data_IF_024847931296
#
_entry.id   IF_024847931296
#
_cell.length_a   1.000
_cell.length_b   1.000
_cell.length_c   1.000
_cell.angle_alpha   90.00
_cell.angle_beta   90.00
_cell.angle_gamma   90.00
#
_symmetry.space_group_name_H-M   'P 1'
#
loop_
_entity.id
_entity.type
_entity.pdbx_description
1 polymer ?
#
# COMPACT_ATOMS: atom_id res chain seq x y z
N UNK A 1 -23.71 -14.94 5.57
CA UNK A 1 -23.90 -14.02 6.58
C UNK A 1 -24.65 -14.73 8.35
N UNK A 2 -24.42 -13.92 9.17
CA UNK A 2 -25.15 -14.43 10.55
C UNK A 2 -26.59 -14.46 10.76
N UNK A 3 -27.37 -15.67 11.09
CA UNK A 3 -28.68 -14.93 10.72
C UNK A 3 -29.12 -14.54 12.91
N UNK A 4 -28.32 -14.63 13.64
CA UNK A 4 -28.26 -14.38 14.92
C UNK A 4 -28.79 -12.86 14.90
N UNK A 5 -29.18 -12.15 15.78
CA UNK A 5 -30.00 -10.91 15.93
C UNK A 5 -28.73 -10.28 17.14
N UNK A 6 -28.28 -11.46 18.47
CA UNK A 6 -27.56 -11.12 19.33
C UNK A 6 -26.23 -10.64 18.80
N UNK A 7 -25.76 -12.00 17.74
CA UNK A 7 -24.42 -11.10 16.94
C UNK A 7 -24.19 -10.09 15.86
N UNK A 8 -25.83 -10.01 15.67
CA UNK A 8 -25.60 -8.82 14.12
C UNK A 8 -25.65 -7.47 15.20
N UNK A 9 -26.45 -7.30 16.43
CA UNK A 9 -26.07 -5.87 16.97
C UNK A 9 -25.01 -6.18 17.99
N UNK A 10 -23.80 -7.29 18.49
CA UNK A 10 -22.54 -7.20 18.85
C UNK A 10 -21.92 -6.37 17.53
N UNK A 11 -22.15 -6.57 16.40
CA UNK A 11 -21.31 -6.64 15.44
C UNK A 11 -21.42 -5.11 15.16
N UNK A 12 -22.66 -4.87 15.30
CA UNK A 12 -23.49 -3.34 14.75
C UNK A 12 -22.58 -2.22 15.95
N UNK A 13 -22.53 -2.61 17.35
CA UNK A 13 -22.05 -1.69 18.39
C UNK A 13 -20.52 -2.03 18.52
N UNK A 14 -19.67 -3.17 17.53
CA UNK A 14 -18.06 -2.97 17.40
C UNK A 14 -18.27 -2.22 16.70
N UNK A 15 -18.57 -2.26 15.61
CA UNK A 15 -18.03 -1.12 14.22
C UNK A 15 -18.56 0.26 14.54
N UNK A 16 -19.72 0.62 15.46
CA UNK A 16 -19.37 1.96 15.83
C UNK A 16 -18.20 2.60 16.33
N UNK A 17 -17.98 1.71 17.57
CA UNK A 17 -17.26 2.16 18.59
C UNK A 17 -15.59 1.76 18.06
N UNK A 18 -15.76 0.63 16.57
CA UNK A 18 -14.07 0.69 16.05
C UNK A 18 -13.77 1.89 15.30
N UNK A 19 -15.12 2.49 14.53
CA UNK A 19 -14.65 3.85 13.94
C UNK A 19 -13.76 4.94 14.47
N UNK A 20 -14.26 4.89 15.67
CA UNK A 20 -13.39 5.75 16.26
C UNK A 20 -12.27 5.37 16.86
N UNK A 21 -11.79 4.53 16.92
CA UNK A 21 -10.16 3.61 17.24
C UNK A 21 -9.66 3.86 16.20
N UNK A 22 -8.50 5.18 16.32
CA UNK A 22 -6.91 4.63 15.10
C UNK A 22 -6.71 3.51 15.07
N UNK A 23 -6.59 3.12 13.67
CA UNK A 23 -5.71 1.87 13.24
C UNK A 23 -6.47 0.97 13.34
N UNK A 24 -7.86 0.90 13.58
CA UNK A 24 -8.85 -0.19 13.44
C UNK A 24 -9.33 -0.22 12.04
N UNK A 25 -9.61 -1.30 12.00
CA UNK A 25 -10.49 -2.26 10.96
C UNK A 25 -11.43 -0.95 9.91
N UNK A 26 -12.22 -0.35 10.81
CA UNK A 26 -13.04 0.32 10.74
C UNK A 26 -12.97 1.71 10.22
N UNK A 27 -11.56 2.19 10.27
CA UNK A 27 -11.00 3.43 9.88
C UNK A 27 -10.31 2.75 8.34
N UNK A 28 -9.77 1.48 8.42
CA UNK A 28 -9.35 1.56 6.66
C UNK A 28 -10.52 1.43 6.14
N UNK A 29 -12.17 0.94 6.48
CA UNK A 29 -13.10 1.03 5.75
C UNK A 29 -13.59 2.39 5.55
N UNK A 30 -13.46 3.14 6.16
CA UNK A 30 -13.55 4.75 5.91
C UNK A 30 -12.83 5.63 5.02
N UNK A 31 -11.33 5.10 5.34
CA UNK A 31 -10.23 4.85 4.18
C UNK A 31 -10.76 4.98 2.64
N UNK A 32 -11.56 3.67 2.65
CA UNK A 32 -11.60 2.76 1.86
C UNK A 32 -13.24 3.32 0.74
N UNK A 33 -14.14 4.28 1.85
CA UNK A 33 -14.81 5.00 1.26
C UNK A 33 -14.29 6.14 0.25
N UNK A 34 -13.31 6.87 1.13
CA UNK A 34 -12.74 8.36 0.61
C UNK A 34 -11.99 7.80 -0.77
N UNK A 35 -11.36 6.98 -1.27
CA UNK A 35 -10.92 6.69 -2.01
C UNK A 35 -12.04 6.27 -3.23
N UNK A 36 -13.34 5.37 -2.95
CA UNK A 36 -14.39 5.48 -4.01
C UNK A 36 -15.17 6.80 -4.37
N UNK A 37 -15.11 7.81 -3.33
CA UNK A 37 -15.29 9.28 -3.72
C UNK A 37 -14.18 10.01 -4.53
N UNK A 38 -13.48 9.60 -4.61
CA UNK A 38 -12.33 10.28 -5.51
C UNK A 38 -12.58 9.42 -7.00
N UNK A 39 -12.56 8.11 -6.96
CA UNK A 39 -12.82 7.38 -7.94
C UNK A 39 -13.79 8.01 -8.75
N UNK A 40 -15.47 8.16 -8.08
CA UNK A 40 -16.45 8.51 -8.60
C UNK A 40 -16.37 10.07 -9.35
N UNK A 41 -15.06 11.09 -8.61
CA UNK A 41 -15.00 11.98 -8.85
C UNK A 41 -14.38 12.41 -10.23
N UNK A 42 -13.15 11.51 -10.25
CA UNK A 42 -11.92 11.77 -11.29
C UNK A 42 -11.83 10.80 -11.71
N UNK A 43 -12.56 9.25 -11.92
CA UNK A 43 -12.08 8.42 -12.51
C UNK A 43 -11.33 7.66 -11.81
N UNK A 44 -10.93 6.15 -12.47
CA UNK A 44 -9.94 5.38 -12.37
C UNK A 44 -8.57 6.02 -12.03
N UNK A 45 -7.72 5.65 -10.62
CA UNK A 45 -6.49 6.64 -10.57
C UNK A 45 -5.54 5.85 -11.77
N UNK A 46 -4.82 7.09 -12.29
CA UNK A 46 -3.37 6.75 -13.50
C UNK A 46 -2.29 6.21 -12.71
N UNK A 47 -2.27 6.36 -11.53
CA UNK A 47 -0.87 5.66 -10.74
C UNK A 47 -1.17 5.36 -9.16
N UNK A 48 -0.86 3.83 -9.22
CA UNK A 48 -0.72 3.25 -7.81
C UNK A 48 0.75 2.66 -7.75
N UNK A 49 1.27 3.37 -6.51
CA UNK A 49 2.54 3.49 -5.97
C UNK A 49 2.57 3.10 -4.09
N UNK A 50 3.80 2.01 -3.86
CA UNK A 50 3.76 2.11 -2.09
C UNK A 50 5.04 2.74 -1.83
N UNK A 51 5.09 3.50 -0.45
CA UNK A 51 6.48 3.89 -0.53
C UNK A 51 6.68 3.28 0.71
N UNK A 52 7.59 3.03 1.05
CA UNK A 52 8.06 2.60 2.28
C UNK A 52 9.19 3.23 2.82
N UNK A 53 9.46 4.30 3.36
CA UNK A 53 10.65 4.89 3.63
C UNK A 53 11.83 3.83 4.49
N UNK A 54 13.39 4.06 4.18
CA UNK A 54 14.07 2.68 4.86
C UNK A 54 14.61 3.57 6.38
N UNK A 55 13.49 3.26 7.79
CA UNK A 55 13.94 3.86 8.94
C UNK A 55 15.25 2.75 9.34
N UNK A 56 15.65 2.33 8.19
CA UNK A 56 17.02 1.23 9.27
C UNK A 56 18.09 1.84 9.27
N UNK A 57 18.17 2.37 7.80
CA UNK A 57 19.59 2.75 7.58
C UNK A 57 20.25 4.34 6.70
N UNK A 58 18.65 4.99 6.35
CA UNK A 58 19.03 6.10 6.01
C UNK A 58 19.22 6.86 7.02
N UNK A 59 20.24 8.35 6.45
CA UNK A 59 21.12 9.09 7.06
C UNK A 59 20.47 10.05 7.94
N UNK A 60 19.49 10.05 7.25
CA UNK A 60 18.57 11.53 8.15
C UNK A 60 18.00 11.13 9.13
N UNK A 61 17.33 9.95 9.12
CA UNK A 61 16.55 8.74 10.35
C UNK A 61 17.60 8.51 11.47
N UNK A 62 18.82 8.16 10.93
CA UNK A 62 20.04 7.79 12.04
C UNK A 62 20.64 9.10 12.52
N UNK A 63 20.49 10.10 12.01
CA UNK A 63 21.13 11.60 12.65
C UNK A 63 19.80 12.49 13.28
N UNK A 64 18.53 12.11 12.96
CA UNK A 64 17.61 12.51 13.74
C UNK A 64 17.24 11.93 15.15
N UNK A 65 17.71 10.28 14.73
CA UNK A 65 17.54 9.47 16.67
C UNK A 65 19.12 9.95 17.16
N UNK A 66 20.02 10.25 16.78
CA UNK A 66 21.34 10.22 17.50
C UNK A 66 21.24 11.49 18.40
N UNK A 67 20.46 12.77 17.21
CA UNK A 67 20.31 13.98 18.47
C UNK A 67 19.30 13.86 19.43
N UNK A 68 18.44 13.30 19.13
CA UNK A 68 17.12 12.68 20.07
C UNK A 68 17.52 12.85 21.33
N UNK A 69 18.82 11.60 20.80
CA UNK A 69 19.21 10.85 22.15
C UNK A 69 20.46 11.07 22.96
N UNK A 70 21.34 12.01 22.70
CA UNK A 70 22.55 12.29 22.50
C UNK A 70 22.87 13.76 22.39
N UNK A 71 23.55 14.46 23.44
CA UNK A 71 24.26 15.80 23.21
C UNK A 71 24.80 15.97 21.99
N UNK A 72 24.90 17.05 20.79
CA UNK A 72 25.32 17.02 19.72
C UNK A 72 26.74 16.86 19.35
N UNK A 73 27.89 17.01 20.36
CA UNK A 73 29.28 15.85 20.33
C UNK A 73 28.91 14.81 20.12
N UNK A 74 28.50 14.25 21.04
CA UNK A 74 28.00 12.64 21.47
C UNK A 74 27.30 12.18 20.14
N UNK A 75 26.25 13.01 19.70
CA UNK A 75 25.32 12.44 18.58
C UNK A 75 26.86 12.07 17.58
N UNK A 76 27.26 13.36 16.82
CA UNK A 76 28.69 13.62 16.04
C UNK A 76 29.72 12.09 15.88
N UNK A 77 30.09 12.14 16.90
CA UNK A 77 30.89 11.07 17.18
C UNK A 77 30.20 9.33 17.27
N UNK A 78 28.78 9.15 17.55
CA UNK A 78 28.46 8.38 17.46
C UNK A 78 28.07 7.95 15.52
N UNK A 79 27.34 8.98 15.29
CA UNK A 79 27.47 8.96 13.40
C UNK A 79 28.42 8.30 12.82
N UNK A 80 29.59 9.27 13.64
CA UNK A 80 30.91 8.30 12.77
C UNK A 80 31.39 7.07 13.02
N UNK A 81 30.86 6.51 13.97
CA UNK A 81 30.86 5.06 14.57
C UNK A 81 30.38 4.21 13.97
N UNK A 82 29.28 4.70 13.18
CA UNK A 82 28.02 3.55 12.32
C UNK A 82 28.13 2.92 11.53
N UNK A 83 30.00 2.44 11.06
CA UNK A 83 30.13 1.66 10.35
C UNK A 83 29.85 0.36 10.34
N UNK A 84 29.07 -0.53 11.82
CA UNK A 84 28.61 -1.61 11.68
C UNK A 84 27.04 -1.59 11.28
N UNK A 85 26.56 -2.39 10.70
CA UNK A 85 24.95 -2.59 10.56
C UNK A 85 24.14 -3.20 11.43
N UNK A 86 24.80 -3.69 12.82
CA UNK A 86 23.85 -3.89 13.94
C UNK A 86 23.86 -2.66 14.89
N UNK A 87 24.69 -1.40 14.64
CA UNK A 87 24.59 -0.55 15.60
C UNK A 87 23.32 0.38 15.05
N UNK A 88 23.53 0.71 13.66
CA UNK A 88 22.51 1.00 12.71
C UNK A 88 21.21 0.81 13.24
N UNK A 89 20.86 -0.92 13.30
CA UNK A 89 19.72 -1.70 13.71
C UNK A 89 19.32 -1.21 15.16
N UNK A 90 20.30 -1.22 15.94
CA UNK A 90 19.85 -0.92 17.57
C UNK A 90 19.49 0.56 17.52
N UNK A 91 19.96 1.77 17.33
CA UNK A 91 19.46 2.50 17.04
C UNK A 91 18.51 2.92 16.48
N UNK A 92 17.79 2.48 15.61
CA UNK A 92 16.98 2.37 14.78
C UNK A 92 15.98 1.63 15.57
N UNK A 93 16.05 0.73 16.08
CA UNK A 93 14.91 0.03 17.46
C UNK A 93 14.41 0.89 18.77
N UNK A 94 15.77 1.54 18.94
CA UNK A 94 15.69 2.02 20.67
C UNK A 94 14.92 3.20 20.04
N UNK A 95 14.98 4.24 19.01
CA UNK A 95 13.92 5.21 19.08
C UNK A 95 12.94 5.39 17.99
N UNK A 96 11.79 4.08 18.60
CA UNK A 96 11.00 4.62 17.10
C UNK A 96 9.93 5.78 17.32
N UNK A 97 10.50 6.85 17.92
CA UNK A 97 9.72 7.77 17.79
C UNK A 97 10.50 8.93 16.44
N UNK A 98 11.82 8.40 16.68
CA UNK A 98 12.53 9.33 15.20
C UNK A 98 12.19 8.22 13.65
N UNK A 99 11.49 7.17 13.83
CA UNK A 99 11.08 6.85 12.80
C UNK A 99 9.28 7.23 12.80
N UNK A 100 8.99 7.75 13.58
CA UNK A 100 7.25 8.24 13.37
C UNK A 100 7.67 9.21 12.80
N UNK A 101 8.46 10.57 13.56
CA UNK A 101 8.86 11.54 12.56
C UNK A 101 9.56 11.82 11.51
N UNK A 102 10.43 11.06 11.17
CA UNK A 102 10.98 10.77 9.93
C UNK A 102 10.15 10.31 8.88
N UNK A 103 9.49 9.28 9.31
CA UNK A 103 8.21 9.03 7.98
C UNK A 103 7.55 9.98 7.86
N UNK A 104 7.03 10.73 8.72
CA UNK A 104 5.30 11.67 8.38
C UNK A 104 6.04 12.64 7.93
N UNK A 105 7.67 13.40 7.92
CA UNK A 105 8.28 14.34 7.49
C UNK A 105 8.55 14.06 5.57
N UNK A 106 9.15 12.50 5.15
CA UNK A 106 9.36 12.24 4.04
C UNK A 106 8.05 12.42 3.18
N UNK A 107 6.71 11.15 4.28
CA UNK A 107 5.67 11.53 3.13
C UNK A 107 4.77 12.85 3.08
N UNK A 108 5.38 13.52 3.85
CA UNK A 108 4.53 15.10 3.59
C UNK A 108 5.64 16.25 2.28
N UNK A 109 7.07 15.64 2.88
CA UNK A 109 7.65 16.55 1.54
C UNK A 109 7.56 16.15 0.07
N UNK A 110 7.28 14.64 0.39
CA UNK A 110 6.74 13.40 -0.78
C UNK A 110 5.81 14.27 -2.22
N UNK A 111 4.76 14.53 -0.72
CA UNK A 111 3.58 15.19 -1.41
C UNK A 111 3.23 16.74 -1.84
N UNK A 112 3.99 17.80 -1.04
CA UNK A 112 4.38 18.94 -1.06
C UNK A 112 5.07 19.11 -2.21
N UNK A 113 6.42 18.45 -2.92
CA UNK A 113 7.61 18.94 -4.13
C UNK A 113 7.29 17.82 -4.64
N UNK A 114 7.30 16.52 -4.74
CA UNK A 114 6.96 15.39 -5.58
C UNK A 114 5.84 15.32 -6.30
N UNK A 115 4.69 15.04 -5.61
CA UNK A 115 3.08 15.20 -6.11
C UNK A 115 2.55 16.69 -6.39
N UNK A 116 2.84 17.89 -5.75
CA UNK A 116 2.44 18.93 -5.98
C UNK A 116 1.74 19.31 -7.00
N UNK A 117 0.19 18.59 -6.33
CA UNK A 117 -1.06 18.96 -6.89
C UNK A 117 -1.44 20.63 -7.47
N UNK A 118 -1.98 20.37 -8.56
CA UNK A 118 -2.34 21.56 -9.50
C UNK A 118 -1.19 22.50 -10.24
N UNK A 119 0.08 21.74 -10.19
CA UNK A 119 1.45 22.63 -10.57
C UNK A 119 2.04 21.03 -11.10
N UNK A 120 3.09 21.53 -11.99
CA UNK A 120 3.89 20.36 -12.82
C UNK A 120 4.52 19.93 -11.47
N UNK A 121 4.66 18.43 -11.66
CA UNK A 121 5.75 17.76 -10.69
C UNK A 121 6.27 16.89 -11.86
N UNK A 122 6.70 15.99 -10.65
CA UNK A 122 7.78 14.79 -11.47
C UNK A 122 7.24 13.46 -12.00
N UNK A 123 5.36 13.50 -11.32
CA UNK A 123 4.65 12.74 -12.07
C UNK A 123 3.79 13.47 -13.37
N UNK A 124 4.52 14.18 -13.70
CA UNK A 124 3.41 15.56 -14.50
C UNK A 124 2.11 16.34 -13.69
N UNK A 125 1.07 16.24 -14.62
CA UNK A 125 0.04 17.79 -13.76
C UNK A 125 -1.04 16.87 -13.14
N UNK A 126 -0.86 16.44 -11.72
CA UNK A 126 -1.53 15.52 -10.81
C UNK A 126 -2.79 17.09 -10.44
N UNK A 127 -3.67 16.21 -10.20
CA UNK A 127 -5.15 16.42 -9.26
C UNK A 127 -5.58 16.70 -8.51
N UNK A 128 -5.66 15.23 -8.15
CA UNK A 128 -5.28 14.58 -6.93
C UNK A 128 -4.87 13.63 -6.66
N UNK A 129 -4.86 13.25 -5.07
CA UNK A 129 -4.26 12.12 -4.39
C UNK A 129 -4.91 11.61 -3.00
N UNK A 130 -4.10 10.33 -3.06
CA UNK A 130 -4.71 9.69 -1.81
C UNK A 130 -3.80 8.83 -1.37
N UNK A 131 -3.27 9.20 -0.02
CA UNK A 131 -2.27 8.00 0.81
C UNK A 131 -2.85 7.50 2.14
N UNK A 132 -2.67 6.10 2.00
CA UNK A 132 -3.02 5.53 3.15
C UNK A 132 -1.93 4.89 3.73
N UNK A 133 -1.89 4.88 5.54
CA UNK A 133 -0.63 4.88 5.94
C UNK A 133 -1.11 3.37 6.71
N UNK A 134 -0.05 2.32 6.79
CA UNK A 134 -0.21 1.01 7.01
C UNK A 134 1.21 1.17 7.54
N UNK A 135 1.69 -0.23 8.28
CA UNK A 135 2.45 -0.68 9.09
C UNK A 135 2.55 -2.00 8.35
N UNK A 136 4.19 -2.22 7.75
CA UNK A 136 4.65 -3.81 7.20
C UNK A 136 5.04 -4.45 7.81
N UNK A 137 4.60 -5.88 7.72
CA UNK A 137 5.36 -6.76 8.56
C UNK A 137 6.62 -6.83 9.93
N UNK A 138 7.32 -5.86 9.50
CA UNK A 138 8.72 -5.28 10.33
C UNK A 138 8.10 -4.38 11.55
N UNK A 139 6.89 -4.03 11.32
CA UNK A 139 6.43 -3.11 12.30
C UNK A 139 6.76 -1.19 11.83
N UNK A 140 7.40 -0.87 10.22
CA UNK A 140 7.48 0.10 10.52
C UNK A 140 6.43 0.58 9.27
N UNK A 141 6.10 2.15 9.68
CA UNK A 141 5.38 2.92 8.59
C UNK A 141 5.87 2.91 6.92
N UNK A 142 4.60 2.68 6.00
CA UNK A 142 4.24 2.84 4.70
C UNK A 142 3.45 3.46 4.10
N UNK A 143 3.13 3.80 3.00
CA UNK A 143 1.91 4.32 2.49
C UNK A 143 1.62 4.02 1.20
N UNK A 144 0.47 3.64 0.52
CA UNK A 144 -0.17 2.73 -0.36
C UNK A 144 -0.93 4.27 -1.14
N UNK A 145 -0.23 4.45 -2.03
CA UNK A 145 -0.82 6.25 -2.68
C UNK A 145 -0.84 6.13 -4.07
N UNK A 146 -2.35 6.54 -4.41
CA UNK A 146 -2.71 7.13 -5.33
C UNK A 146 -2.97 8.09 -6.17
N UNK A 147 -2.55 8.25 -7.35
CA UNK A 147 -2.36 9.95 -7.97
C UNK A 147 -3.50 10.02 -9.21
N UNK A 148 -4.54 10.98 -9.34
CA UNK A 148 -4.84 11.25 -10.41
C UNK A 148 -4.30 12.20 -11.54
N UNK A 149 -3.88 12.44 -12.49
CA UNK A 149 -3.74 13.25 -13.49
C UNK A 149 -4.89 14.14 -13.66
N UNK A 150 -4.16 15.27 -14.47
CA UNK A 150 -5.17 16.11 -15.32
C UNK A 150 -5.25 15.24 -16.79
N UNK A 151 -7.06 15.11 -17.07
CA UNK A 151 -7.34 14.58 -17.99
C UNK A 151 -8.18 13.08 -17.70
N UNK A 152 -7.57 12.79 -16.06
CA UNK A 152 -7.57 11.32 -15.81
C UNK A 152 -9.05 10.45 -16.24
N UNK A 153 -10.12 11.41 -16.09
CA UNK A 153 -11.65 10.79 -16.06
C UNK A 153 -11.70 9.87 -17.23
N UNK A 154 -11.26 9.76 -18.38
CA UNK A 154 -11.49 9.37 -19.53
C UNK A 154 -10.49 7.75 -19.68
N UNK A 155 -9.48 7.44 -18.52
CA UNK A 155 -8.88 6.35 -18.48
C UNK A 155 -9.55 4.91 -19.01
N UNK A 156 -10.21 4.60 -18.27
CA UNK A 156 -11.33 3.83 -18.60
C UNK A 156 -11.59 3.55 -20.14
N UNK A 157 -11.88 4.52 -20.65
CA UNK A 157 -12.45 4.06 -22.19
C UNK A 157 -10.81 4.24 -23.17
N UNK A 158 -10.24 4.66 -22.75
CA UNK A 158 -8.68 4.49 -23.68
C UNK A 158 -8.53 2.99 -24.25
N UNK A 159 -9.13 1.75 -23.24
CA UNK A 159 -8.94 0.31 -23.34
C UNK A 159 -9.43 0.18 -24.27
N UNK A 160 -10.46 0.22 -24.65
CA UNK A 160 -11.79 0.11 -25.48
C UNK A 160 -11.79 0.69 -26.77
N UNK A 161 -10.58 1.84 -27.01
CA UNK A 161 -10.62 1.90 -28.50
C UNK A 161 -9.37 2.51 -29.41
N UNK A 162 -8.61 1.22 -29.01
CA UNK A 162 -7.15 1.02 -29.34
C UNK A 162 -7.39 0.83 -30.98
N UNK A 163 -8.27 1.03 -32.03
CA UNK A 163 -8.10 0.54 -33.24
C UNK A 163 -7.88 1.83 -34.39
N UNK A 164 -8.08 2.58 -34.30
CA UNK A 164 -8.10 4.26 -34.77
C UNK A 164 -7.19 4.61 -35.24
N UNK A 165 -6.51 5.83 -36.15
CA UNK A 165 -5.56 6.62 -36.49
C UNK A 165 -5.37 7.72 -35.92
N UNK A 166 -6.71 8.64 -35.19
CA UNK A 166 -6.14 9.94 -34.04
C UNK A 166 -5.38 8.67 -32.63
N UNK A 167 -5.97 7.34 -33.05
CA UNK A 167 -5.33 6.44 -31.48
C UNK A 167 -3.84 6.32 -31.53
N UNK A 168 -3.44 6.56 -33.15
CA UNK A 168 -1.70 6.26 -33.08
C UNK A 168 -0.90 7.39 -32.23
N UNK A 169 -1.12 8.76 -32.58
CA UNK A 169 -0.82 9.58 -32.14
C UNK A 169 -1.00 9.91 -30.86
N UNK A 170 -2.01 9.97 -30.22
CA UNK A 170 -2.45 9.27 -28.42
C UNK A 170 -1.55 8.27 -27.75
N UNK A 171 -1.35 7.18 -28.32
CA UNK A 171 -0.42 6.31 -27.79
C UNK A 171 0.91 6.59 -27.85
N UNK A 172 1.29 7.44 -28.54
CA UNK A 172 3.00 8.42 -28.49
C UNK A 172 2.97 9.15 -27.52
N UNK A 173 1.55 10.08 -27.30
CA UNK A 173 1.65 10.49 -26.42
C UNK A 173 2.14 9.93 -24.84
N UNK A 174 1.06 8.87 -24.28
CA UNK A 174 0.94 8.06 -23.55
C UNK A 174 2.82 7.59 -23.40
N UNK A 175 3.62 7.05 -24.34
CA UNK A 175 4.57 6.45 -24.22
C UNK A 175 5.60 7.25 -24.17
N UNK A 176 5.34 9.00 -24.63
CA UNK A 176 5.99 9.80 -24.01
C UNK A 176 6.12 10.68 -22.81
N UNK A 177 4.65 10.16 -22.28
CA UNK A 177 4.64 9.90 -20.79
C UNK A 177 5.26 9.72 -20.07
N UNK A 178 5.05 8.18 -20.11
CA UNK A 178 5.77 6.88 -19.31
C UNK A 178 7.30 7.01 -19.61
N UNK A 179 7.91 7.39 -20.66
CA UNK A 179 9.12 7.42 -20.37
C UNK A 179 9.68 8.62 -19.74
N UNK A 180 9.40 9.77 -19.69
CA UNK A 180 9.61 11.01 -18.73
C UNK A 180 9.47 10.40 -17.50
N UNK A 181 8.49 9.85 -16.99
CA UNK A 181 8.21 9.78 -15.66
C UNK A 181 8.63 8.43 -15.32
N UNK A 182 8.55 6.91 -15.67
CA UNK A 182 9.35 5.72 -15.36
C UNK A 182 10.66 5.64 -16.08
N UNK A 183 11.46 4.93 -15.56
CA UNK A 183 12.71 4.59 -16.30
C UNK A 183 12.48 3.02 -15.70
N UNK A 184 13.49 2.24 -16.36
CA UNK A 184 13.85 0.79 -16.20
C UNK A 184 15.00 0.44 -16.72
N UNK A 185 15.77 1.29 -17.24
CA UNK A 185 17.46 1.18 -17.26
C UNK A 185 18.63 1.36 -16.17
N UNK A 186 19.27 0.76 -15.92
CA UNK A 186 20.25 1.12 -14.85
C UNK A 186 21.50 0.82 -16.05
N UNK A 187 22.65 1.81 -16.03
CA UNK A 187 23.68 1.66 -15.75
C UNK A 187 24.67 0.58 -14.98
N UNK A 188 24.86 -0.50 -15.26
CA UNK A 188 25.28 -1.58 -13.83
C UNK A 188 26.98 -1.09 -13.83
N UNK A 189 27.71 -0.46 -15.06
CA UNK A 189 28.88 0.11 -15.02
C UNK A 189 29.50 1.00 -14.02
N UNK A 190 28.43 2.41 -14.50
CA UNK A 190 29.09 3.64 -13.43
C UNK A 190 28.19 3.43 -11.90
N UNK A 191 27.06 2.00 -11.99
CA UNK A 191 26.61 1.98 -10.71
C UNK A 191 28.08 1.10 -10.06
N UNK A 192 28.24 0.48 -10.60
CA UNK A 192 29.79 -0.72 -9.97
C UNK A 192 30.93 0.13 -9.88
N UNK A 193 31.05 1.11 -10.53
CA UNK A 193 32.50 1.97 -9.80
C UNK A 193 31.87 2.82 -8.93
N UNK A 194 31.29 3.11 -8.70
CA UNK A 194 30.63 4.38 -7.14
C UNK A 194 30.54 3.21 -6.20
N UNK A 195 29.96 2.37 -6.88
CA UNK A 195 29.91 1.19 -5.58
C UNK A 195 31.12 0.42 -4.73
N UNK A 196 32.19 0.43 -5.74
CA UNK A 196 33.59 0.22 -5.52
C UNK A 196 34.24 1.18 -4.46
N UNK A 197 34.21 2.80 -4.83
CA UNK A 197 34.38 4.02 -4.08
C UNK A 197 33.78 4.32 -2.34
N UNK A 198 32.29 3.96 -2.60
CA UNK A 198 31.47 4.07 -1.50
C UNK A 198 30.34 3.57 -1.78
N UNK A 199 29.50 3.97 -0.05
CA UNK A 199 28.31 3.17 -0.17
C UNK A 199 27.52 4.04 0.02
N UNK A 200 26.05 3.75 -0.53
CA UNK A 200 25.06 4.59 -0.65
C UNK A 200 24.42 5.68 0.98
N UNK A 201 24.92 5.07 2.12
CA UNK A 201 24.60 5.28 3.08
C UNK A 201 26.02 6.19 3.41
N UNK A 202 26.66 6.26 2.54
CA UNK A 202 27.69 7.61 2.61
C UNK A 202 27.24 8.85 2.54
N UNK A 203 28.28 9.72 3.37
CA UNK A 203 27.57 11.44 3.37
C UNK A 203 27.83 12.09 2.54
N UNK A 204 26.86 13.11 2.10
CA UNK A 204 26.76 13.75 0.87
C UNK A 204 26.73 14.73 0.91
N UNK A 205 26.86 15.33 2.22
CA UNK A 205 26.52 17.26 2.97
C UNK A 205 27.33 17.98 1.93
N UNK A 206 28.26 18.02 1.74
CA UNK A 206 29.51 18.77 0.81
C UNK A 206 29.10 18.73 -0.48
N UNK A 207 27.97 17.57 -1.04
CA UNK A 207 27.80 17.75 -2.42
C UNK A 207 26.59 18.36 -2.74
N UNK A 208 25.64 18.65 -1.50
CA UNK A 208 24.64 18.75 -1.46
C UNK A 208 24.35 20.14 -1.14
N UNK A 209 25.55 20.64 -0.11
CA UNK A 209 25.68 21.71 -0.23
C UNK A 209 26.24 23.19 -1.47
N UNK A 210 26.51 22.37 -2.71
CA UNK A 210 26.99 22.89 -3.60
C UNK A 210 25.83 22.78 -4.69
N UNK A 211 24.76 23.51 -5.01
CA UNK A 211 24.16 23.09 -5.87
C UNK A 211 24.14 22.82 -7.34
N UNK A 212 25.09 23.79 -7.97
CA UNK A 212 25.43 23.27 -9.44
C UNK A 212 26.34 22.49 -9.26
N UNK A 213 27.30 21.66 -8.31
CA UNK A 213 27.98 20.38 -8.57
C UNK A 213 26.99 19.24 -8.29
N UNK A 214 25.61 19.25 -7.16
CA UNK A 214 24.94 18.32 -7.06
C UNK A 214 23.93 18.22 -8.61
N UNK A 215 23.77 19.04 -9.02
CA UNK A 215 23.19 19.12 -10.10
C UNK A 215 23.97 18.74 -11.65
N UNK A 216 24.95 18.81 -11.61
CA UNK A 216 26.04 18.19 -12.31
C UNK A 216 26.20 16.94 -11.97
N UNK A 217 26.34 16.07 -10.94
CA UNK A 217 26.42 15.11 -10.79
C UNK A 217 24.91 13.86 -10.28
N UNK A 218 23.80 14.64 -10.80
CA UNK A 218 22.40 14.52 -10.42
C UNK A 218 22.16 13.01 -11.29
N UNK A 219 22.42 12.83 -12.11
CA UNK A 219 22.31 11.57 -13.10
C UNK A 219 22.96 10.57 -12.54
N UNK A 220 24.12 10.73 -12.49
CA UNK A 220 25.18 10.19 -11.86
C UNK A 220 24.87 9.16 -10.41
N UNK A 221 24.66 9.80 -9.38
CA UNK A 221 23.77 9.62 -8.62
C UNK A 221 22.18 9.50 -8.04
N UNK A 222 21.83 9.50 -8.71
CA UNK A 222 20.60 9.01 -9.16
C UNK A 222 20.71 7.22 -9.91
N UNK A 223 21.53 6.88 -10.64
CA UNK A 223 21.91 5.85 -11.55
C UNK A 223 22.00 4.93 -10.12
N UNK A 224 23.38 5.30 -9.09
CA UNK A 224 23.91 5.33 -7.61
C UNK A 224 23.23 4.79 -7.20
N UNK A 225 21.96 5.24 -6.83
CA UNK A 225 21.07 4.75 -5.82
C UNK A 225 20.47 4.00 -6.26
N UNK A 226 20.04 4.18 -7.70
CA UNK A 226 19.30 3.08 -8.89
C UNK A 226 19.32 1.44 -8.44
N UNK A 227 20.81 1.21 -8.79
CA UNK A 227 21.57 0.11 -8.89
C UNK A 227 21.88 -0.29 -7.20
N UNK A 228 22.20 0.34 -6.19
CA UNK A 228 21.94 -0.14 -5.17
C UNK A 228 20.41 -0.53 -4.41
N UNK A 229 19.63 -0.14 -4.87
CA UNK A 229 18.02 -0.34 -4.13
C UNK A 229 16.75 -1.20 -4.99
N UNK A 230 17.47 -1.11 -6.70
CA UNK A 230 15.83 -1.75 -7.40
C UNK A 230 17.06 -3.01 -8.32
N UNK A 231 18.45 -3.15 -8.22
CA UNK A 231 18.95 -4.51 -8.88
C UNK A 231 17.95 -5.93 -7.96
N UNK A 232 17.47 -6.79 -8.19
CA UNK A 232 16.87 -8.21 -7.98
C UNK A 232 17.96 -9.30 -7.35
N UNK A 233 18.45 -9.63 -6.16
CA UNK A 233 19.45 -10.34 -5.68
C UNK A 233 18.16 -11.13 -4.92
N UNK A 234 18.41 -12.65 -5.61
CA UNK A 234 17.69 -13.72 -5.38
C UNK A 234 17.91 -14.00 -4.04
N UNK A 235 16.69 -13.73 -2.47
CA UNK A 235 16.58 -14.22 -1.62
C UNK A 235 15.65 -15.09 -1.03
N UNK A 236 15.90 -15.82 -0.04
CA UNK A 236 14.45 -16.78 0.16
C UNK A 236 13.38 -16.57 0.41
N UNK A 237 12.67 -15.22 0.27
CA UNK A 237 11.52 -14.59 0.61
C UNK A 237 11.16 -14.33 -1.06
N UNK A 238 12.12 -14.33 -2.06
CA UNK A 238 11.57 -14.83 -3.59
C UNK A 238 11.49 -16.53 -4.29
N UNK A 239 12.54 -17.20 -3.96
CA UNK A 239 12.19 -18.39 -3.72
C UNK A 239 11.60 -19.65 -3.01
N UNK A 240 10.74 -18.84 -1.85
CA UNK A 240 10.08 -19.67 -1.00
C UNK A 240 8.95 -20.64 -1.40
N UNK A 241 8.56 -20.33 -2.67
CA UNK A 241 6.96 -20.69 -3.78
C UNK A 241 7.90 -22.08 -4.45
N UNK A 242 9.08 -21.66 -4.95
CA UNK A 242 9.84 -22.29 -5.71
C UNK A 242 10.39 -23.94 -5.54
N UNK A 243 10.25 -24.09 -4.11
CA UNK A 243 10.88 -25.46 -3.50
C UNK A 243 9.52 -25.98 -3.31
N UNK A 244 7.96 -25.42 -3.15
CA UNK A 244 7.02 -26.41 -2.72
C UNK A 244 7.23 -27.52 -3.79
N UNK A 245 6.84 -28.69 -3.74
CA UNK A 245 6.54 -29.42 -4.22
C UNK A 245 5.38 -29.71 -5.02
N UNK A 246 4.85 -29.71 -6.01
CA UNK A 246 3.58 -28.94 -6.07
C UNK A 246 2.54 -31.04 -5.90
N UNK A 247 1.37 -30.88 -5.40
CA UNK A 247 0.61 -31.88 -5.22
C UNK A 247 -0.21 -31.67 -6.39
N UNK A 248 0.32 -32.27 -6.96
CA UNK A 248 -0.53 -32.03 -9.06
C UNK A 248 0.22 -31.16 -9.58
N UNK A 249 0.92 -32.14 -10.63
CA UNK A 249 1.09 -32.21 -12.29
C UNK A 249 1.33 -30.91 -12.85
N UNK A 250 1.43 -29.85 -12.29
CA UNK A 250 1.44 -28.15 -12.67
C UNK A 250 2.71 -27.90 -12.85
N UNK A 251 3.31 -27.12 -14.48
CA UNK A 251 3.88 -26.88 -14.65
C UNK A 251 4.85 -26.34 -13.98
N UNK A 252 6.13 -26.82 -14.25
CA UNK A 252 7.11 -26.04 -13.39
C UNK A 252 7.27 -24.41 -12.96
N UNK A 253 6.93 -24.15 -11.73
CA UNK A 253 6.93 -22.54 -11.40
C UNK A 253 8.55 -21.61 -11.76
N UNK A 254 8.35 -21.00 -11.91
CA UNK A 254 9.87 -20.02 -12.25
C UNK A 254 10.68 -20.06 -10.64
N UNK A 255 11.84 -20.20 -10.65
CA UNK A 255 12.59 -19.80 -9.31
C UNK A 255 12.54 -18.76 -8.34
N UNK A 256 11.78 -17.52 -9.33
CA UNK A 256 11.45 -16.69 -8.94
C UNK A 256 9.96 -15.93 -8.78
N UNK A 257 9.72 -16.06 -7.26
CA UNK A 257 8.07 -15.28 -6.88
C UNK A 257 7.71 -14.21 -8.23
N UNK A 258 8.82 -12.93 -8.28
CA UNK A 258 8.94 -11.86 -8.89
C UNK A 258 9.06 -11.86 -10.63
N UNK A 259 8.97 -13.55 -11.13
CA UNK A 259 9.73 -13.95 -12.21
C UNK A 259 10.89 -13.57 -12.57
N UNK A 260 12.10 -13.07 -11.92
CA UNK A 260 13.18 -13.04 -12.50
C UNK A 260 14.14 -13.74 -12.74
N UNK A 261 15.14 -13.61 -13.85
CA UNK A 261 15.13 -12.41 -14.60
C UNK A 261 13.78 -12.30 -15.54
N UNK A 262 13.76 -10.84 -15.71
CA UNK A 262 12.64 -10.27 -16.40
C UNK A 262 12.80 -9.88 -18.41
N UNK A 263 11.88 -10.27 -19.10
CA UNK A 263 11.92 -10.09 -20.55
C UNK A 263 12.36 -8.55 -20.74
N UNK A 264 13.72 -8.37 -21.46
CA UNK A 264 14.53 -7.06 -22.10
C UNK A 264 12.99 -6.43 -22.85
N UNK A 265 12.96 -5.16 -22.82
CA UNK A 265 11.92 -4.32 -24.09
C UNK A 265 13.02 -3.21 -24.81
N UNK A 266 13.43 -3.10 -25.79
CA UNK A 266 13.62 -2.50 -26.68
C UNK A 266 13.23 -0.75 -26.33
N UNK A 267 11.85 -0.70 -26.56
CA UNK A 267 11.60 0.39 -26.68
C UNK A 267 10.21 0.45 -25.76
N UNK A 268 9.95 1.40 -24.65
CA UNK A 268 7.84 1.44 -24.31
C UNK A 268 7.53 1.36 -25.71
N UNK A 269 6.14 0.52 -25.43
CA UNK A 269 5.03 0.35 -26.42
C UNK A 269 3.99 -0.51 -26.13
N UNK A 270 3.03 -0.12 -26.50
CA UNK A 270 1.56 -1.25 -26.24
C UNK A 270 1.80 -2.83 -27.03
N UNK A 271 1.47 -3.58 -26.74
CA UNK A 271 1.28 -4.56 -27.39
C UNK A 271 -0.25 -5.01 -28.05
N UNK A 272 -0.46 -6.17 -28.94
CA UNK A 272 -1.29 -6.18 -29.46
C UNK A 272 -2.34 -6.13 -28.54
N UNK A 273 -2.45 -6.51 -27.11
CA UNK A 273 -3.49 -6.83 -26.66
C UNK A 273 -3.65 -5.57 -25.24
N UNK A 274 -3.27 -4.52 -25.98
CA UNK A 274 -3.39 -3.29 -25.46
C UNK A 274 -2.83 -3.33 -23.57
N UNK A 275 -1.63 -4.26 -23.43
CA UNK A 275 -0.95 -3.97 -22.33
C UNK A 275 0.20 -3.27 -22.95
N UNK A 276 0.93 -1.99 -22.07
CA UNK A 276 2.06 -1.39 -21.66
C UNK A 276 2.94 -2.09 -21.22
N UNK A 277 3.96 -2.32 -22.36
CA UNK A 277 5.25 -2.68 -22.13
C UNK A 277 6.20 -1.64 -21.81
N UNK A 278 7.26 -1.44 -20.72
CA UNK A 278 8.16 -0.25 -20.42
C UNK A 278 9.18 -0.42 -21.16
N UNK A 279 10.22 0.05 -21.62
CA UNK A 279 11.58 -0.46 -21.79
C UNK A 279 12.15 -0.86 -21.32
N UNK A 280 13.16 -2.24 -20.81
CA UNK A 280 13.57 -2.71 -19.95
C UNK A 280 15.25 -2.80 -20.52
N UNK A 281 16.26 -2.03 -20.00
CA UNK A 281 17.36 -2.38 -20.74
C UNK A 281 18.41 -3.64 -19.96
N UNK A 282 17.85 -3.89 -18.19
CA UNK A 282 18.50 -4.72 -17.24
C UNK A 282 17.44 -5.74 -16.41
N UNK A 283 17.38 -6.92 -17.08
CA UNK A 283 17.22 -8.15 -16.71
C UNK A 283 16.44 -8.43 -15.18
N UNK A 284 17.56 -7.71 -14.70
CA UNK A 284 17.01 -7.43 -12.91
C UNK A 284 17.03 -6.52 -12.80
N UNK A 285 16.54 -5.75 -12.75
CA UNK A 285 15.84 -4.52 -12.69
C UNK A 285 14.24 -4.55 -11.95
N UNK A 286 13.74 -4.43 -10.47
CA UNK A 286 12.68 -4.39 -9.74
C UNK A 286 12.08 -2.94 -10.79
N UNK A 287 11.07 -3.16 -11.40
CA UNK A 287 9.90 -2.55 -11.58
C UNK A 287 8.60 -3.22 -11.15
N UNK A 288 8.45 -3.24 -10.25
CA UNK A 288 6.77 -3.27 -9.80
C UNK A 288 5.79 -2.59 -10.08
N UNK A 289 5.67 -2.02 -11.47
CA UNK A 289 4.77 -2.00 -11.86
C UNK A 289 3.56 -1.93 -11.82
N UNK A 290 2.69 -2.51 -10.93
CA UNK A 290 1.37 -3.24 -11.17
C UNK A 290 0.05 -2.48 -11.14
N UNK A 291 -0.02 -1.98 -12.40
CA UNK A 291 -1.20 -1.44 -12.30
C UNK A 291 -2.97 -2.36 -12.64
N UNK A 292 -2.63 -2.76 -11.27
CA UNK A 292 -4.18 -3.24 -11.05
C UNK A 292 -4.37 -4.06 -9.33
N UNK A 293 -4.70 -3.40 -8.59
CA UNK A 293 -5.28 -3.95 -7.43
C UNK A 293 -5.82 -2.72 -6.59
N UNK A 294 -5.95 -1.23 -6.93
CA UNK A 294 -6.26 -0.10 -6.25
C UNK A 294 -6.53 -0.27 -5.52
N UNK A 295 -7.93 -0.44 -4.72
CA UNK A 295 -8.62 -0.51 -3.24
C UNK A 295 -8.04 -1.64 -2.36
N UNK A 296 -8.28 -2.93 -3.08
CA UNK A 296 -8.24 -3.61 -1.55
C UNK A 296 -7.15 -3.75 -1.71
N UNK A 297 -5.67 -3.28 -2.38
CA UNK A 297 -4.18 -3.65 -1.87
C UNK A 297 -3.85 -1.80 -1.10
N UNK A 298 -4.35 -1.47 -1.87
CA UNK A 298 -4.04 0.63 -0.70
C UNK A 298 -4.57 0.39 0.63
N UNK A 299 -5.36 -0.60 0.92
CA UNK A 299 -5.70 0.10 2.17
C UNK A 299 -5.87 -1.52 2.96
N UNK A 300 -4.74 -2.47 2.08
CA UNK A 300 -4.74 -3.73 2.86
C UNK A 300 -6.02 -4.53 3.78
N UNK A 301 -6.78 -4.42 3.12
CA UNK A 301 -8.48 -5.03 3.36
C UNK A 301 -8.11 -6.42 3.90
N UNK A 302 -7.65 -6.95 4.74
CA UNK A 302 -7.53 -8.69 4.55
C UNK A 302 -8.58 -9.24 4.15
N UNK A 303 -8.87 -10.44 3.71
CA UNK A 303 -9.76 -10.98 2.91
C UNK A 303 -11.02 -11.14 3.80
N UNK A 304 -11.75 -10.32 3.77
CA UNK A 304 -13.40 -10.47 4.27
C UNK A 304 -13.61 -11.79 4.69
N UNK A 305 -13.46 -11.94 6.13
CA UNK A 305 -13.54 -12.99 7.13
C UNK A 305 -13.87 -13.80 6.39
N UNK A 306 -14.86 -13.96 5.92
CA UNK A 306 -15.32 -15.02 5.33
C UNK A 306 -15.10 -16.06 4.40
N UNK A 307 -14.03 -15.44 3.61
CA UNK A 307 -13.03 -16.11 2.27
C UNK A 307 -12.32 -16.82 3.50
N UNK A 308 -11.73 -16.40 4.55
CA UNK A 308 -10.27 -17.04 5.15
C UNK A 308 -11.12 -18.48 6.15
N UNK A 309 -12.42 -18.46 6.69
CA UNK A 309 -13.37 -18.96 7.17
C UNK A 309 -13.93 -20.07 6.30
N UNK A 310 -13.87 -20.23 4.75
CA UNK A 310 -14.30 -20.81 3.90
C UNK A 310 -12.97 -21.70 3.81
N UNK A 311 -11.91 -21.02 3.29
CA UNK A 311 -10.63 -21.88 3.30
C UNK A 311 -9.81 -22.77 4.29
N UNK A 312 -10.41 -22.03 5.14
CA UNK A 312 -9.95 -23.07 6.54
C UNK A 312 -11.12 -24.20 6.58
N UNK A 313 -12.47 -24.03 6.62
CA UNK A 313 -13.13 -24.52 6.37
C UNK A 313 -13.09 -25.86 5.33
N UNK A 314 -12.64 -25.39 3.79
CA UNK A 314 -11.96 -26.64 3.10
C UNK A 314 -10.38 -27.15 3.11
N UNK A 315 -9.98 -26.65 4.17
CA UNK A 315 -8.64 -27.37 4.90
C UNK A 315 -8.83 -28.33 6.01
N UNK A 316 -10.07 -28.16 6.81
CA UNK A 316 -10.29 -28.69 7.65
C UNK A 316 -11.46 -29.87 7.68
N UNK A 317 -12.32 -29.93 6.42
CA UNK A 317 -12.83 -30.71 5.84
C UNK A 317 -11.82 -31.80 4.97
N UNK A 318 -10.84 -31.38 4.48
CA UNK A 318 -9.75 -32.24 4.18
C UNK A 318 -8.45 -33.00 4.85
N UNK A 319 -9.20 -32.21 6.16
CA UNK A 319 -8.73 -32.85 7.21
C UNK A 319 -9.26 -34.23 8.32
N UNK A 320 -10.26 -33.84 8.45
CA UNK A 320 -11.21 -34.55 8.95
C UNK A 320 -11.45 -35.43 8.13
N UNK A 321 -10.82 -35.89 6.98
CA UNK A 321 -11.27 -37.22 6.18
C UNK A 321 -12.74 -37.88 5.91
N UNK A 322 -13.32 -36.52 5.10
CA UNK A 322 -14.81 -37.08 4.19
C UNK A 322 -14.24 -36.65 2.77
N UNK A 323 -13.12 -37.91 2.75
CA UNK A 323 -12.80 -38.20 1.14
C UNK A 323 -13.16 -39.64 0.79
N UNK A 324 -14.11 -40.20 0.89
CA UNK A 324 -14.01 -42.22 0.15
C UNK A 324 -14.37 -42.92 1.53
N UNK A 325 -15.27 -43.86 2.16
CA UNK A 325 -15.04 -44.76 2.42
C UNK A 325 -15.36 -45.56 1.53
N UNK A 326 -14.80 -46.54 1.59
CA UNK A 326 -14.56 -48.15 0.57
C UNK A 326 -13.97 -48.83 1.85
N UNK A 327 -15.14 -49.29 2.68
CA UNK A 327 -15.63 -50.52 2.98
C UNK A 327 -15.40 -50.57 4.82
N UNK A 328 -15.67 -51.40 5.31
CA UNK A 328 -16.09 -52.17 6.84
C UNK A 328 -15.92 -51.71 7.87
N UNK A 329 -16.47 -51.64 9.17
CA UNK A 329 -17.76 -52.55 9.16
C UNK A 329 -17.75 -52.31 10.84
N UNK A 330 -18.80 -53.21 11.55
CA UNK A 330 -19.12 -52.82 13.02
C UNK A 330 -19.66 -51.68 13.57
N UNK A 331 -20.68 -51.35 14.18
CA UNK A 331 -21.23 -51.33 15.36
C UNK A 331 -21.28 -50.63 16.43
N UNK A 332 -22.86 -50.07 17.09
CA UNK A 332 -22.76 -49.40 18.29
C UNK A 332 -23.97 -48.66 18.32
N UNK A 333 -24.89 -48.85 18.42
CA UNK A 333 -26.25 -47.77 18.74
C UNK A 333 -25.72 -46.72 20.25
N UNK A 334 -25.85 -45.45 20.15
CA UNK A 334 -27.10 -44.59 21.09
C UNK A 334 -25.88 -43.72 21.74
N UNK A 335 -25.95 -42.64 21.52
CA UNK A 335 -26.08 -41.53 22.18
C UNK A 335 -26.02 -40.06 22.03
N UNK A 336 -27.19 -39.56 22.12
CA UNK A 336 -27.67 -37.91 22.43
C UNK A 336 -26.74 -36.90 21.15
N UNK A 337 -28.30 -35.93 20.79
CA UNK A 337 -27.83 -34.92 20.26
C UNK A 337 -27.11 -33.64 21.17
N UNK A 338 -26.75 -34.22 22.15
CA UNK A 338 -26.23 -32.85 23.11
C UNK A 338 -24.28 -32.52 22.87
N UNK A 339 -23.83 -33.21 21.85
CA UNK A 339 -22.24 -33.55 21.64
C UNK A 339 -22.04 -31.99 20.74
N UNK A 340 -23.17 -31.90 19.80
CA UNK A 340 -23.13 -30.94 18.94
C UNK A 340 -23.21 -29.44 19.59
N UNK A 341 -24.17 -29.37 20.97
CA UNK A 341 -24.08 -27.88 21.34
C UNK A 341 -22.86 -27.42 21.78
N UNK A 342 -22.11 -28.43 22.85
CA UNK A 342 -20.92 -27.63 23.09
C UNK A 342 -19.80 -26.84 22.05
N UNK A 343 -19.80 -27.09 20.80
CA UNK A 343 -19.26 -26.57 20.11
C UNK A 343 -19.64 -24.96 19.56
N UNK A 344 -20.84 -24.64 19.52
CA UNK A 344 -21.28 -23.45 19.03
C UNK A 344 -20.93 -22.31 20.29
N UNK A 345 -20.50 -22.24 21.45
CA UNK A 345 -20.14 -21.21 22.03
C UNK A 345 -18.49 -21.50 22.10
N UNK A 346 -18.15 -22.64 21.89
CA UNK A 346 -16.63 -22.34 21.53
C UNK A 346 -16.28 -22.11 19.93
N UNK A 347 -16.81 -22.14 19.14
CA UNK A 347 -16.61 -21.71 18.10
C UNK A 347 -17.49 -19.88 17.57
N UNK A 348 -18.49 -19.77 18.93
CA UNK A 348 -18.82 -17.75 18.92
C UNK A 348 -17.60 -17.04 19.89
N UNK A 349 -17.05 -17.98 20.68
CA UNK A 349 -15.80 -17.39 21.92
C UNK A 349 -14.48 -17.69 20.64
N UNK A 350 -14.50 -18.44 20.05
CA UNK A 350 -13.27 -18.43 18.62
C UNK A 350 -13.55 -17.40 17.82
N UNK A 351 -14.65 -17.01 17.92
CA UNK A 351 -15.07 -16.19 16.54
C UNK A 351 -14.95 -14.90 17.16
N UNK A 352 -15.36 -14.77 18.32
CA UNK A 352 -15.06 -13.04 19.38
C UNK A 352 -13.76 -12.93 19.21
N UNK A 353 -12.95 -14.12 20.01
CA UNK A 353 -11.20 -13.82 20.33
C UNK A 353 -10.61 -13.72 19.00
N UNK A 354 -10.95 -14.51 17.81
CA UNK A 354 -10.41 -13.84 16.55
C UNK A 354 -11.01 -12.55 15.99
N UNK A 355 -11.92 -11.99 16.52
CA UNK A 355 -12.62 -10.33 16.63
C UNK A 355 -12.00 -9.23 17.51
N UNK A 356 -11.40 -10.02 18.37
CA UNK A 356 -10.96 -9.24 19.75
C UNK A 356 -9.49 -9.76 19.43
N UNK A 357 -8.69 -10.56 19.60
CA UNK A 357 -7.63 -10.96 19.19
C UNK A 357 -7.08 -11.23 17.65
N UNK A 358 -7.72 -10.35 17.35
CA UNK A 358 -7.29 -9.33 15.57
C UNK A 358 -7.31 -8.46 16.16
N UNK A 359 -5.70 -8.51 17.60
CA UNK A 359 -4.43 -8.00 17.57
C UNK A 359 -3.53 -7.92 16.79
N UNK A 360 -3.69 -7.06 15.58
CA UNK A 360 -2.67 -6.75 14.61
C UNK A 360 -1.46 -6.30 16.58
N UNK A 361 -0.59 -6.79 16.74
CA UNK A 361 -0.28 -5.99 17.18
C UNK A 361 0.57 -4.44 16.81
N UNK A 362 0.10 -3.14 17.63
CA UNK A 362 0.36 -2.27 17.10
C UNK A 362 2.13 -1.89 17.53
N UNK A 363 2.80 -1.75 15.93
CA UNK A 363 3.97 -1.10 16.34
C UNK A 363 4.39 -0.07 17.10
N UNK A 364 5.50 -0.06 17.62
CA UNK A 364 6.15 1.03 18.66
C UNK A 364 5.68 2.28 17.87
N UNK A 365 5.99 2.06 16.46
CA UNK A 365 6.10 3.58 15.77
C UNK A 365 4.73 4.20 15.47
N UNK A 366 4.00 2.67 14.99
CA UNK A 366 2.74 2.92 14.86
C UNK A 366 1.78 3.58 16.23
N UNK A 367 2.05 2.83 17.36
CA UNK A 367 1.53 3.79 18.37
C UNK A 367 2.24 5.14 18.47
N UNK A 368 3.10 5.41 18.51
CA UNK A 368 4.05 6.53 18.33
C UNK A 368 3.28 7.28 18.12
N UNK A 369 3.32 7.37 16.06
CA UNK A 369 3.00 8.27 15.38
C UNK A 369 1.29 8.51 15.86
N UNK A 370 0.38 7.71 16.35
CA UNK A 370 -0.70 8.12 16.73
C UNK A 370 -0.59 9.31 18.25
N UNK A 371 0.33 9.07 18.97
CA UNK A 371 0.54 9.71 20.31
C UNK A 371 1.13 11.64 19.51
N UNK A 372 1.76 11.46 18.91
CA UNK A 372 1.98 12.23 18.00
C UNK A 372 1.46 13.25 17.30
N UNK A 373 0.26 12.46 16.58
CA UNK A 373 -1.55 13.40 15.83
C UNK A 373 -0.42 13.27 14.45
N UNK A 374 0.01 12.43 14.12
CA UNK A 374 0.54 11.65 12.79
C UNK A 374 -1.16 11.16 12.54
N UNK A 375 -1.56 11.93 10.96
CA UNK A 375 -2.71 11.31 10.21
C UNK A 375 -2.44 10.22 9.99
N UNK A 376 -3.48 9.26 10.04
CA UNK A 376 -3.63 7.73 8.78
C UNK A 376 -3.50 7.87 7.66
N UNK A 377 -3.98 9.10 6.88
CA UNK A 377 -3.68 9.20 5.93
C UNK A 377 -3.69 10.77 5.40
N UNK A 378 -3.11 10.50 3.96
CA UNK A 378 -2.82 11.66 3.55
C UNK A 378 -3.57 11.82 2.08
N UNK A 379 -4.23 13.42 2.32
CA UNK A 379 -4.88 13.85 0.94
C UNK A 379 -5.00 15.09 1.10
N UNK A 380 -5.36 15.72 -0.12
CA UNK A 380 -5.70 16.94 -0.75
C UNK A 380 -7.22 17.82 0.04
N UNK A 381 -7.76 16.80 0.20
CA UNK A 381 -9.12 17.01 0.06
C UNK A 381 -9.08 16.72 1.95
N UNK A 382 -9.65 18.16 2.16
CA UNK A 382 -9.56 18.46 3.97
C UNK A 382 -10.95 18.53 4.24
N UNK A 383 -12.21 18.37 3.29
CA UNK A 383 -13.60 18.15 3.97
C UNK A 383 -13.98 17.16 3.37
N UNK A 384 -14.30 16.05 3.90
CA UNK A 384 -14.77 15.06 3.62
C UNK A 384 -16.14 14.82 4.60
N UNK A 385 -17.98 14.95 3.52
CA UNK A 385 -18.89 14.95 3.97
C UNK A 385 -19.74 13.74 3.34
N UNK A 386 -19.63 12.45 4.44
CA UNK A 386 -20.43 11.63 4.14
C UNK A 386 -22.22 12.35 3.91
N UNK A 387 -22.41 11.66 2.55
CA UNK A 387 -23.48 12.46 2.11
C UNK A 387 -24.59 11.16 2.27
N UNK A 388 -25.82 10.58 3.40
CA UNK A 388 -26.80 10.08 2.79
C UNK A 388 -27.77 10.12 2.32
N UNK A 389 -27.39 8.76 1.23
CA UNK A 389 -28.04 8.84 -0.23
C UNK A 389 -29.35 8.75 0.00
N UNK A 390 -30.16 8.39 1.09
CA UNK A 390 -31.89 8.80 1.31
C UNK A 390 -32.06 10.05 1.49
N UNK A 391 -31.06 11.36 1.81
CA UNK A 391 -31.07 11.86 1.72
C UNK A 391 -31.29 13.23 0.84
N UNK A 392 -30.20 12.36 -0.22
CA UNK A 392 -30.22 12.67 -1.87
C UNK A 392 -31.50 12.20 -2.73
N UNK A 393 -31.99 11.13 -1.97
CA UNK A 393 -33.20 10.64 -2.64
C UNK A 393 -34.33 11.95 -2.44
N UNK A 394 -34.32 11.93 -0.89
CA UNK A 394 -35.21 13.12 -0.44
C UNK A 394 -34.87 14.47 -0.93
N UNK A 395 -34.27 15.47 -1.28
CA UNK A 395 -33.95 16.35 -2.23
C UNK A 395 -34.08 16.35 -3.45
N UNK A 396 -33.99 15.57 -4.27
CA UNK A 396 -34.35 15.17 -5.77
C UNK A 396 -35.75 14.79 -5.83
N UNK A 397 -36.16 14.10 -5.12
CA UNK A 397 -37.67 13.37 -5.75
C UNK A 397 -39.03 14.36 -5.00
N UNK A 398 -38.24 15.62 -3.84
CA UNK A 398 -38.88 16.19 -3.24
C UNK A 398 -38.75 17.92 -3.39
N UNK A 399 -37.64 18.12 -3.97
CA UNK A 399 -37.38 19.67 -4.07
C UNK A 399 -37.78 20.46 -5.33
N UNK A 400 -38.03 19.55 -6.33
CA UNK A 400 -39.31 20.04 -7.40
C UNK A 400 -40.66 20.78 -7.10
N UNK A 401 -40.97 19.98 -5.68
CA UNK A 401 -42.15 20.53 -5.00
C UNK A 401 -42.03 20.89 -3.81
N UNK A 402 -41.22 21.58 -3.54
CA UNK A 402 -40.83 22.51 -1.98
C UNK A 402 -40.79 24.16 -2.29
N UNK A 403 -41.02 24.34 -3.63
CA UNK A 403 -41.12 25.83 -4.00
C UNK A 403 -42.30 26.82 -3.56
N UNK A 404 -43.68 26.11 -2.68
CA UNK A 404 -44.71 26.67 -2.32
C UNK A 404 -44.77 26.60 -1.01
N UNK A 405 -43.21 26.22 -0.48
CA UNK A 405 -43.49 26.51 1.08
C UNK A 405 -42.45 26.88 2.08
N UNK A 406 -41.48 27.13 1.53
CA UNK A 406 -40.13 28.35 2.15
C UNK A 406 -40.09 29.64 1.88
N UNK A 407 -40.63 29.78 3.31
CA UNK A 407 -40.39 31.34 3.23
C UNK A 407 -38.78 31.93 3.04
N UNK A 408 -38.50 33.08 2.61
CA UNK A 408 -36.89 33.30 1.86
C UNK A 408 -35.95 33.48 2.87
N UNK A 409 -36.40 33.35 4.63
CA UNK A 409 -35.81 33.74 5.70
C UNK A 409 -35.54 32.30 6.68
N UNK A 410 -34.78 31.49 6.38
CA UNK A 410 -34.72 30.14 7.13
C UNK A 410 -33.40 29.54 7.14
N UNK A 411 -32.30 30.35 7.99
CA UNK A 411 -31.39 29.42 8.84
C UNK A 411 -31.77 27.82 8.86
N UNK A 412 -31.11 26.81 8.52
CA UNK A 412 -31.04 25.67 8.75
C UNK A 412 -29.79 25.55 9.58
N UNK A 413 -29.87 25.34 10.99
CA UNK A 413 -29.22 24.95 11.96
C UNK A 413 -29.06 23.12 11.63
N UNK A 414 -27.79 22.82 11.63
CA UNK A 414 -27.54 21.42 11.54
C UNK A 414 -26.84 21.40 13.12
N UNK A 415 -27.73 20.23 13.89
CA UNK A 415 -26.92 19.96 15.79
C UNK A 415 -26.57 18.60 14.83
#
# INVERSE_FOLDING_TARGET
KTSDEGVKELLRSLSLYGFRQPMSRENRLSMRRKIQSLVLRHGVPAIWFTLNPNDITNPVKLRLAAYRTSEPDAAEAFLKSLGMSYKRLRLAISDPMSSAIFFHREMTLFFEHYVKVGEESVFGRIIDYFGAVETNERGALHVHRLLWLHGNAHLSSMIADIDGEDQATYRERIIQYIDSVFSEDLDQEGYCALQAERSVASDISSLLDNREQFSAAFDEEANFCAGATQIHTHSPTCVKYSFSKGKGGGKKRGLCRFQAPWRLVEKTAFTAGGVLQIRRRHSMRKTIALIYYVTNYATKVEDPVWKRVAAAAELWTASTGEGTANGWGYGGEGATDDAVKGNRTRQFLMRVANRIFTERSLSQVEVIAHLLGYPTEFTKSSDWTFLNVSLLYWHQAFYPYAYGLINPYGIIHTR
#
